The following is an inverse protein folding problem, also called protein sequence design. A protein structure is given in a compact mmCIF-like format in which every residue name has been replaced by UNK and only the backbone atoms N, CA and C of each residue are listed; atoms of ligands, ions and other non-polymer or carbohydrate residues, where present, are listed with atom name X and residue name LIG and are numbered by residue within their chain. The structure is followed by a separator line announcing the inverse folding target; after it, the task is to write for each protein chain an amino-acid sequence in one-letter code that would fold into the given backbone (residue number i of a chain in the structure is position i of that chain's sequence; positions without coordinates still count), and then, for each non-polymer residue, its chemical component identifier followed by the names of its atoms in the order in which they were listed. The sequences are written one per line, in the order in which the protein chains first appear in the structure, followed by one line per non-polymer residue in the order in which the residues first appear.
data_IF_162191647975
#
_entry.id   IF_162191647975
#
_cell.length_a   1.000
_cell.length_b   1.000
_cell.length_c   1.000
_cell.angle_alpha   90.00
_cell.angle_beta   90.00
_cell.angle_gamma   90.00
#
_symmetry.space_group_name_H-M   'P 1'
#
loop_
_entity.id
_entity.type
_entity.pdbx_description
1 polymer ?
#
# COMPACT_ATOMS: atom_id res chain seq x y z
N UNK A 1 -6.44 23.88 3.47
CA UNK A 1 -7.38 23.00 2.63
C UNK A 1 -6.73 21.66 2.77
N UNK A 2 -7.42 20.20 2.50
CA UNK A 2 -6.92 19.07 1.91
C UNK A 2 -7.87 18.67 0.66
N UNK A 3 -6.68 18.72 -0.22
CA UNK A 3 -6.99 18.05 -1.78
C UNK A 3 -7.83 16.98 -1.49
N UNK A 4 -9.22 17.24 -2.46
CA UNK A 4 -10.32 15.88 -2.34
C UNK A 4 -9.50 14.99 -3.45
N UNK A 5 -9.75 13.68 -2.77
CA UNK A 5 -9.57 12.33 -3.48
C UNK A 5 -10.34 11.73 -4.63
N UNK A 6 -10.43 12.86 -5.66
CA UNK A 6 -11.46 12.44 -6.72
C UNK A 6 -10.50 11.73 -7.78
N UNK A 7 -10.66 10.01 -7.85
CA UNK A 7 -9.95 9.24 -9.03
C UNK A 7 -10.38 9.74 -9.87
N UNK A 8 -8.59 9.66 -10.54
CA UNK A 8 -8.94 10.22 -12.40
C UNK A 8 -7.93 8.90 -12.88
N UNK A 9 -8.58 8.04 -13.73
CA UNK A 9 -7.74 7.12 -14.68
C UNK A 9 -6.35 7.34 -15.57
N UNK A 10 -6.86 9.21 -15.79
CA UNK A 10 -5.72 9.61 -16.77
C UNK A 10 -4.66 10.62 -15.71
N UNK A 11 -4.60 10.43 -14.51
CA UNK A 11 -3.39 10.72 -13.68
C UNK A 11 -2.06 9.46 -13.04
N UNK A 12 -1.24 9.75 -13.77
CA UNK A 12 0.09 8.95 -13.73
C UNK A 12 -0.11 8.57 -11.94
N UNK A 13 -0.32 9.26 -11.28
CA UNK A 13 -0.33 8.62 -9.78
C UNK A 13 -1.81 7.51 -9.51
N UNK A 14 -2.74 7.78 -10.14
CA UNK A 14 -3.84 7.00 -9.57
C UNK A 14 -3.52 5.51 -10.23
N UNK A 15 -2.74 5.43 -11.82
CA UNK A 15 -2.51 4.71 -12.62
C UNK A 15 -1.10 3.72 -11.87
N UNK A 16 -0.36 4.63 -10.94
CA UNK A 16 0.71 4.05 -9.78
C UNK A 16 0.04 3.76 -8.54
N UNK A 17 -1.05 4.32 -8.39
CA UNK A 17 -1.32 3.60 -6.74
C UNK A 17 -1.82 2.14 -7.61
N UNK A 18 -3.15 2.56 -8.42
CA UNK A 18 -3.11 0.77 -8.78
C UNK A 18 -2.62 -0.06 -8.98
N UNK A 19 -1.02 -0.29 -9.61
CA UNK A 19 -0.58 -0.98 -9.69
C UNK A 19 0.11 -1.02 -8.11
N UNK A 20 0.22 -0.78 -7.23
CA UNK A 20 0.82 -0.96 -5.75
C UNK A 20 -0.82 -1.31 -5.21
N UNK A 21 -1.61 -1.30 -5.10
CA UNK A 21 -2.87 -2.21 -4.49
C UNK A 21 -2.75 -3.18 -4.80
N UNK A 22 -2.48 -3.67 -6.85
CA UNK A 22 -2.73 -5.09 -7.12
C UNK A 22 -1.64 -5.86 -5.96
N UNK A 23 -0.97 -5.37 -5.20
CA UNK A 23 -0.21 -6.34 -4.23
C UNK A 23 -1.21 -6.61 -3.32
N UNK A 24 -1.57 -6.50 -2.47
CA UNK A 24 -2.72 -6.91 -1.94
C UNK A 24 -3.60 -7.66 -2.30
N UNK A 25 -4.20 -7.73 -3.37
CA UNK A 25 -5.11 -8.99 -3.99
C UNK A 25 -3.98 -10.33 -4.35
N UNK A 26 -3.10 -10.19 -4.37
CA UNK A 26 -2.03 -11.52 -4.45
C UNK A 26 -1.87 -12.07 -3.33
N UNK A 27 -2.31 -13.88 -3.99
CA UNK A 27 -2.29 -15.02 -2.59
C UNK A 27 -0.89 -14.53 -2.03
N UNK A 28 0.54 -14.56 -2.44
CA UNK A 28 1.15 -14.47 -1.22
C UNK A 28 1.41 -13.78 -0.59
N UNK A 29 0.82 -12.44 -1.02
CA UNK A 29 0.75 -10.79 -0.16
C UNK A 29 0.31 -11.61 1.01
N UNK A 30 -1.47 -11.67 0.47
CA UNK A 30 -2.38 -12.08 1.61
C UNK A 30 -1.63 -13.24 2.48
N UNK A 31 -1.25 -14.54 2.56
CA UNK A 31 -0.10 -15.46 2.88
C UNK A 31 0.58 -14.85 3.79
N UNK A 32 1.42 -13.34 3.62
CA UNK A 32 2.48 -12.82 4.61
C UNK A 32 1.83 -12.23 5.88
N UNK A 33 0.72 -11.30 5.22
CA UNK A 33 -0.31 -10.64 6.25
C UNK A 33 -0.47 -11.60 7.45
N UNK A 34 -1.55 -12.80 7.07
CA UNK A 34 -1.57 -13.69 7.92
C UNK A 34 -0.36 -14.21 8.86
N UNK A 35 0.70 -14.03 8.48
CA UNK A 35 1.52 -14.39 9.45
C UNK A 35 2.05 -13.49 10.80
N UNK A 36 1.21 -12.03 10.21
CA UNK A 36 1.61 -10.80 11.91
C UNK A 36 0.22 -10.56 12.43
N UNK A 37 -0.98 -10.78 11.17
CA UNK A 37 -2.32 -10.14 11.89
C UNK A 37 -3.57 -10.91 11.34
N UNK A 38 -4.49 -10.89 12.21
CA UNK A 38 -5.73 -11.48 11.55
C UNK A 38 -6.69 -10.24 12.09
N UNK A 39 -8.19 -10.05 11.48
CA UNK A 39 -8.78 -10.73 10.18
C UNK A 39 -7.65 -10.25 9.11
N UNK A 40 -7.61 -11.02 8.12
CA UNK A 40 -6.64 -10.50 6.89
C UNK A 40 -7.51 -9.34 6.22
N UNK A 41 -8.58 -9.71 6.31
CA UNK A 41 -9.96 -8.53 5.46
C UNK A 41 -9.29 -7.37 6.23
N UNK A 42 -9.82 -7.30 6.96
CA UNK A 42 -9.63 -5.83 7.95
C UNK A 42 -8.21 -5.29 7.90
N UNK A 43 -6.98 -6.50 8.03
CA UNK A 43 -5.31 -5.60 7.91
C UNK A 43 -5.45 -5.13 6.27
N UNK A 44 -5.59 -5.44 5.48
CA UNK A 44 -5.72 -5.42 4.30
C UNK A 44 -6.05 -4.01 3.56
N UNK A 45 -7.45 -3.65 4.32
CA UNK A 45 -8.46 -2.41 4.16
C UNK A 45 -7.41 -1.66 5.27
N UNK A 46 -6.90 -1.71 6.07
CA UNK A 46 -6.59 -0.34 6.91
C UNK A 46 -5.14 -0.24 6.30
N UNK A 47 -4.38 -1.58 5.22
CA UNK A 47 -2.90 -0.88 4.82
C UNK A 47 -3.61 -0.18 3.77
N UNK A 48 -4.47 -0.83 2.63
CA UNK A 48 -4.58 0.13 1.70
C UNK A 48 -5.25 1.79 2.10
N UNK A 49 -6.06 2.32 3.02
CA UNK A 49 -6.08 3.22 3.55
C UNK A 49 -5.03 4.32 3.58
N UNK A 50 -3.76 2.73 5.09
CA UNK A 50 -2.62 3.84 5.29
C UNK A 50 -1.71 4.04 4.12
N UNK A 51 -1.33 3.06 2.83
CA UNK A 51 -0.80 3.34 1.51
C UNK A 51 -1.24 4.57 1.01
N UNK A 52 -2.27 4.78 0.86
CA UNK A 52 -3.09 6.08 -0.11
C UNK A 52 -3.08 7.39 0.93
N UNK A 53 -2.92 7.54 2.16
CA UNK A 53 -2.39 8.32 2.90
C UNK A 53 -1.10 9.06 2.60
N UNK A 54 -0.43 7.81 2.89
CA UNK A 54 1.16 7.98 2.44
C UNK A 54 1.46 8.26 1.47
N UNK A 55 0.91 7.51 0.58
CA UNK A 55 1.10 8.08 -1.23
C UNK A 55 0.85 9.46 -1.71
N UNK A 56 -0.13 9.95 -1.16
CA UNK A 56 -0.84 11.46 -1.29
C UNK A 56 -0.85 12.60 -0.44
N UNK A 57 0.08 12.14 0.69
CA UNK A 57 1.09 12.72 1.66
C UNK A 57 0.02 13.50 2.37
N UNK A 58 -1.44 12.91 2.69
CA UNK A 58 -2.39 13.34 3.73
C UNK A 58 -2.83 12.62 4.81
N UNK A 59 -3.63 13.33 5.56
CA UNK A 59 -4.01 12.25 6.97
C UNK A 59 -5.03 11.20 6.75
N UNK A 60 -4.54 9.80 7.76
CA UNK A 60 -5.37 8.78 7.33
C UNK A 60 -6.70 9.25 7.50
N UNK A 61 -7.33 10.00 8.41
CA UNK A 61 -8.68 10.35 8.78
C UNK A 61 -9.29 10.96 7.46
N UNK A 62 -8.87 11.73 6.67
CA UNK A 62 -9.02 12.20 5.59
C UNK A 62 -9.02 11.28 4.48
N UNK A 63 -8.53 10.19 4.39
CA UNK A 63 -9.21 9.61 3.54
C UNK A 63 -10.08 8.60 3.85
N UNK A 64 -10.06 7.67 5.27
CA UNK A 64 -11.48 7.35 5.40
C UNK A 64 -12.76 8.48 5.37
N UNK A 65 -12.50 9.70 5.66
CA UNK A 65 -13.90 10.90 5.40
C UNK A 65 -14.07 10.64 3.63
N UNK A 66 -12.88 10.78 2.96
CA UNK A 66 -13.25 10.79 1.42
C UNK A 66 -13.73 9.27 0.74
N UNK A 67 -13.39 7.91 1.61
CA UNK A 67 -14.16 6.68 1.38
C UNK A 67 -15.44 6.87 1.66
N UNK A 68 -15.69 7.35 2.88
CA UNK A 68 -17.63 7.49 3.02
C UNK A 68 -18.19 8.41 2.44
N UNK A 69 -17.79 9.02 1.82
CA UNK A 69 -18.20 10.64 0.70
C UNK A 69 -18.34 9.62 -0.72
N UNK A 70 -17.26 8.64 -1.15
CA UNK A 70 -17.00 8.57 -2.63
C UNK A 70 -17.33 7.46 -2.90
N UNK A 71 -17.82 6.86 -3.86
CA UNK A 71 -18.26 5.07 -3.63
C UNK A 71 -16.99 5.17 -4.90
N UNK A 72 -16.51 5.97 -6.18
CA UNK A 72 -15.75 5.67 -6.93
C UNK A 72 -14.24 5.50 -6.06
N UNK A 73 -13.95 5.48 -5.15
CA UNK A 73 -12.81 5.95 -4.05
C UNK A 73 -12.62 4.59 -3.59
N UNK A 74 -13.96 3.92 -2.81
CA UNK A 74 -14.28 2.72 -2.42
C UNK A 74 -14.18 1.46 -3.54
N UNK A 75 -14.53 1.56 -4.56
CA UNK A 75 -14.48 0.88 -5.62
C UNK A 75 -13.00 0.54 -6.61
N UNK A 76 -12.14 2.25 -6.35
CA UNK A 76 -11.06 1.97 -6.64
C UNK A 76 -9.68 1.19 -5.82
N UNK A 77 -10.18 1.32 -3.97
CA UNK A 77 -9.28 0.65 -3.30
C UNK A 77 -9.82 -1.01 -2.81
N UNK A 78 -11.13 -1.32 -3.40
CA UNK A 78 -11.48 -1.98 -3.57
C UNK A 78 -11.81 -2.24 -1.67
N UNK A 79 -12.55 -1.34 -1.26
CA UNK A 79 -12.83 -1.42 0.27
C UNK A 79 -14.20 -1.27 0.39
N UNK A 80 -15.00 -2.94 0.52
CA UNK A 80 -16.38 -2.75 0.62
C UNK A 80 -17.09 -2.11 1.96
N UNK A 81 -15.90 -2.55 3.16
CA UNK A 81 -16.35 -1.80 4.25
C UNK A 81 -15.31 -0.70 4.35
N UNK A 82 -15.40 0.47 4.81
CA UNK A 82 -15.02 1.16 5.57
C UNK A 82 -14.29 1.22 7.24
N UNK A 83 -12.78 1.62 6.86
CA UNK A 83 -12.65 1.01 8.15
C UNK A 83 -12.79 2.17 9.17
N UNK A 84 -12.99 2.76 10.44
CA UNK A 84 -13.48 3.42 10.86
C UNK A 84 -11.77 4.11 11.49
N UNK A 85 -11.03 5.64 11.48
CA UNK A 85 -10.01 6.10 11.68
C UNK A 85 -9.11 4.74 12.90
N UNK A 86 -10.01 5.08 13.98
CA UNK A 86 -9.68 4.34 15.13
C UNK A 86 -9.32 2.84 15.39
N UNK A 87 -10.15 2.80 14.22
CA UNK A 87 -10.09 0.71 13.97
C UNK A 87 -8.63 0.84 13.35
N UNK A 88 -7.90 1.81 12.79
CA UNK A 88 -6.67 2.05 11.97
C UNK A 88 -5.47 2.13 12.64
N UNK A 89 -5.80 2.81 13.56
CA UNK A 89 -4.72 3.52 14.76
C UNK A 89 -4.53 2.13 15.90
N UNK A 90 -5.97 1.45 16.25
CA UNK A 90 -5.44 0.46 16.69
C UNK A 90 -4.74 -0.89 16.11
N UNK A 91 -5.45 -0.81 14.76
CA UNK A 91 -4.52 -1.54 13.95
C UNK A 91 -3.11 -1.77 13.95
N UNK A 92 -2.93 -0.36 13.58
CA UNK A 92 -1.16 -0.10 13.18
C UNK A 92 0.01 -0.41 14.82
N UNK A 93 -1.35 0.02 15.77
CA UNK A 93 -0.54 -0.30 16.97
C UNK A 93 0.00 -1.05 17.85
N UNK A 94 -0.54 -2.18 16.97
CA UNK A 94 -0.76 -3.81 17.09
C UNK A 94 0.66 -4.24 16.52
N UNK A 95 1.88 -3.30 15.48
CA UNK A 95 3.28 -3.61 15.53
C UNK A 95 3.89 -2.94 16.42
N UNK A 96 4.96 -3.47 16.51
CA UNK A 96 6.36 -2.97 17.07
C UNK A 96 7.13 -2.55 15.63
N UNK A 97 7.95 -1.44 15.18
CA UNK A 97 8.56 -1.13 14.18
C UNK A 97 9.27 -2.04 13.66
N UNK A 98 9.91 -3.48 14.46
CA UNK A 98 10.59 -4.52 13.91
C UNK A 98 9.61 -5.94 13.03
N UNK A 99 8.66 -5.79 13.69
CA UNK A 99 7.58 -6.61 13.03
C UNK A 99 6.58 -5.91 11.76
N UNK A 100 6.72 -4.68 12.11
CA UNK A 100 5.93 -4.19 10.68
C UNK A 100 7.14 -3.89 10.08
N UNK A 101 8.17 -3.33 9.67
CA UNK A 101 9.33 -3.77 8.88
C UNK A 101 9.42 -4.90 8.43
N UNK A 102 9.57 -6.29 8.97
CA UNK A 102 9.63 -7.32 8.67
C UNK A 102 8.33 -8.00 7.60
N UNK A 103 7.24 -7.37 8.11
CA UNK A 103 6.33 -7.57 7.42
C UNK A 103 6.28 -7.06 5.80
N UNK A 104 6.32 -5.65 6.08
CA UNK A 104 7.34 -4.97 4.26
C UNK A 104 8.01 -5.41 3.80
N UNK A 105 9.21 -5.78 4.30
CA UNK A 105 10.13 -6.27 3.44
C UNK A 105 9.82 -7.90 3.04
N UNK A 106 8.95 -8.87 3.94
CA UNK A 106 8.62 -9.88 3.45
C UNK A 106 7.86 -9.33 1.84
N UNK A 107 7.00 -9.13 2.41
CA UNK A 107 5.57 -8.41 0.81
C UNK A 107 6.59 -8.05 -0.60
N UNK A 108 7.42 -6.99 -0.29
CA UNK A 108 8.63 -6.27 -0.59
C UNK A 108 9.03 -7.44 -1.64
N UNK A 109 10.06 -8.46 -0.78
CA UNK A 109 10.95 -9.00 -1.56
C UNK A 109 10.01 -10.28 -2.26
N UNK A 110 8.49 -10.69 -2.13
CA UNK A 110 8.01 -11.64 -2.55
C UNK A 110 6.80 -11.25 -3.85
N UNK A 111 7.06 -9.76 -4.55
CA UNK A 111 7.24 -9.10 -5.58
C UNK A 111 7.77 -8.63 -6.77
N UNK A 112 9.47 -8.09 -5.91
CA UNK A 112 10.30 -8.24 -6.72
C UNK A 112 10.75 -9.46 -7.00
N UNK A 113 10.92 -9.97 -8.25
CA UNK A 113 11.16 -10.77 -8.70
C UNK A 113 13.11 -11.44 -8.00
N UNK A 114 13.35 -12.52 -7.83
CA UNK A 114 14.51 -13.19 -7.65
C UNK A 114 15.93 -11.82 -8.33
N UNK A 115 16.28 -11.08 -7.64
CA UNK A 115 17.31 -10.63 -7.94
C UNK A 115 18.89 -11.33 -9.05
N UNK A 116 19.03 -10.98 -9.75
CA UNK A 116 20.05 -11.23 -10.20
C UNK A 116 21.29 -10.66 -9.09
N UNK A 117 22.17 -11.37 -8.93
CA UNK A 117 23.64 -10.16 -7.97
C UNK A 117 24.03 -9.22 -8.50
N UNK A 118 24.19 -8.34 -7.65
CA UNK A 118 24.96 -6.50 -8.08
C UNK A 118 23.50 -6.05 -8.31
N UNK A 119 22.40 -6.14 -8.28
CA UNK A 119 20.78 -5.26 -8.57
C UNK A 119 21.27 -4.57 -7.27
N UNK A 120 21.05 -2.63 -6.88
CA UNK A 120 20.66 -2.02 -6.09
C UNK A 120 19.22 -1.39 -5.96
N UNK A 121 18.34 -1.47 -4.99
CA UNK A 121 17.01 -1.30 -5.02
C UNK A 121 17.48 0.59 -4.05
N UNK A 122 16.76 1.25 -5.51
CA UNK A 122 16.24 2.22 -4.58
C UNK A 122 14.85 2.32 -4.34
N UNK A 123 14.38 2.50 -2.87
CA UNK A 123 13.28 2.82 -2.51
C UNK A 123 13.51 4.31 -2.10
N UNK A 124 13.08 4.97 -3.16
CA UNK A 124 12.37 6.86 -2.91
C UNK A 124 11.17 6.51 -2.93
N UNK A 125 10.96 7.77 -1.61
CA UNK A 125 9.42 7.56 -1.07
C UNK A 125 8.39 7.62 -2.07
N UNK A 126 8.22 7.06 -3.43
CA UNK A 126 7.14 7.15 -4.21
C UNK A 126 7.62 6.13 -5.65
N UNK A 127 8.52 5.77 -5.55
CA UNK A 127 9.00 4.79 -7.23
C UNK A 127 9.78 3.94 -6.87
N UNK A 128 9.78 2.40 -6.91
CA UNK A 128 10.51 1.31 -7.23
C UNK A 128 10.96 1.39 -8.29
N UNK A 129 12.15 2.13 -8.94
CA UNK A 129 12.73 2.31 -10.30
C UNK A 129 14.18 0.98 -9.95
N UNK A 130 13.65 0.18 -11.05
CA UNK A 130 14.88 -1.04 -11.38
C UNK A 130 15.68 -0.51 -12.00
N UNK A 131 17.01 0.17 -12.24
CA UNK A 131 18.12 -0.02 -12.75
C UNK A 131 18.69 -0.92 -13.33
N UNK A 132 18.09 -1.42 -14.30
CA UNK A 132 18.68 -2.74 -14.64
C UNK A 132 20.09 -1.91 -14.97
N UNK A 133 21.59 -2.30 -14.66
CA UNK A 133 22.72 -1.70 -15.30
C UNK A 133 23.10 -2.71 -16.63
N UNK A 134 23.35 -2.16 -17.75
CA UNK A 134 23.99 -2.34 -19.32
C UNK A 134 24.92 -2.24 -18.96
N UNK A 135 25.67 -2.89 -18.43
CA UNK A 135 27.16 -2.90 -18.60
C UNK A 135 27.51 -3.63 -19.18
N UNK A 136 27.93 -2.53 -20.70
CA UNK A 136 28.82 -2.59 -21.84
C UNK A 136 30.00 -1.43 -21.72
N UNK A 137 31.17 -2.12 -21.07
CA UNK A 137 32.40 -1.75 -21.95
C UNK A 137 33.66 -2.47 -21.40
#
# INVERSE_FOLDING_TARGET
MQIPLAVDPNDYRWQLLKEILKIFEMRKTKKIIAKFTSPIKTAINCLKVVITSMFFSTRISHVVDELERRSELREFLGVEEVPKTACIFSFLSRFNLNSFTAMILRILNSVTRRRQRNTRLIVDCILVLTSTGSGNL
#
